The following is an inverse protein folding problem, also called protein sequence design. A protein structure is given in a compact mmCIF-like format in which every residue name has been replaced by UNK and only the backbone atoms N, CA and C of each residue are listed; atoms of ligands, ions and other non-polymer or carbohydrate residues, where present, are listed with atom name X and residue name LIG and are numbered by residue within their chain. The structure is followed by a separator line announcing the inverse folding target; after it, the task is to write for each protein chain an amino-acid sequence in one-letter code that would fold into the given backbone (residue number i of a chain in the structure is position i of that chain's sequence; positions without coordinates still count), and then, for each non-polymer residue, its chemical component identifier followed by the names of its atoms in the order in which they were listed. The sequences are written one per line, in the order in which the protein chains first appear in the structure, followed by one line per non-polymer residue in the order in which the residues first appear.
data_IF_958285209192
#
_entry.id   IF_958285209192
#
_cell.length_a   1.000
_cell.length_b   1.000
_cell.length_c   1.000
_cell.angle_alpha   90.00
_cell.angle_beta   90.00
_cell.angle_gamma   90.00
#
_symmetry.space_group_name_H-M   'P 1'
#
loop_
_entity.id
_entity.type
_entity.pdbx_description
1 polymer ?
#
# COMPACT_ATOMS: atom_id res chain seq x y z
N UNK A 1 -54.86 39.80 -66.82
CA UNK A 1 -54.54 38.66 -66.34
C UNK A 1 -52.86 38.05 -67.13
N UNK A 2 -52.70 38.02 -68.10
CA UNK A 2 -51.19 37.68 -68.65
C UNK A 2 -49.91 38.26 -67.45
N UNK A 3 -49.88 39.35 -67.21
CA UNK A 3 -48.85 40.19 -66.55
C UNK A 3 -48.98 39.24 -64.66
N UNK A 4 -49.96 38.77 -64.24
CA UNK A 4 -50.31 38.16 -62.84
C UNK A 4 -49.56 36.76 -63.36
N UNK A 5 -49.89 35.68 -64.66
CA UNK A 5 -49.45 34.62 -64.75
C UNK A 5 -47.66 34.68 -64.70
N UNK A 6 -47.07 35.40 -65.74
CA UNK A 6 -45.65 35.81 -65.83
C UNK A 6 -45.05 36.20 -64.34
N UNK A 7 -45.56 36.87 -63.15
CA UNK A 7 -44.89 37.27 -61.90
C UNK A 7 -45.25 35.99 -61.31
N UNK A 8 -45.82 35.27 -61.21
CA UNK A 8 -46.42 33.92 -60.53
C UNK A 8 -45.18 32.85 -61.02
N UNK A 9 -44.83 32.79 -62.42
CA UNK A 9 -44.15 31.75 -62.41
C UNK A 9 -42.71 32.35 -62.32
N UNK A 10 -42.37 33.38 -62.19
CA UNK A 10 -41.31 33.91 -61.95
C UNK A 10 -40.74 33.57 -60.69
N UNK A 11 -41.83 33.86 -59.48
CA UNK A 11 -42.22 33.23 -58.21
C UNK A 11 -41.59 32.25 -57.74
N UNK A 12 -42.23 31.08 -58.29
CA UNK A 12 -42.15 29.62 -58.49
C UNK A 12 -40.92 29.32 -58.68
N UNK A 13 -40.07 29.72 -59.99
CA UNK A 13 -39.00 29.46 -59.63
C UNK A 13 -37.92 29.92 -59.05
N UNK A 14 -37.77 30.89 -58.67
CA UNK A 14 -36.97 31.46 -57.51
C UNK A 14 -37.86 30.81 -56.65
N UNK A 15 -38.76 30.25 -55.45
CA UNK A 15 -38.98 29.56 -54.77
C UNK A 15 -38.38 27.91 -55.06
N UNK A 16 -37.89 27.62 -56.26
CA UNK A 16 -37.88 26.20 -56.34
C UNK A 16 -35.88 26.35 -56.15
N UNK A 17 -35.14 27.23 -56.48
CA UNK A 17 -33.99 27.54 -56.56
C UNK A 17 -33.46 27.64 -55.04
N UNK A 18 -33.96 28.16 -54.54
CA UNK A 18 -34.22 28.56 -53.08
C UNK A 18 -34.20 27.03 -51.67
N UNK A 19 -35.68 26.11 -52.23
CA UNK A 19 -35.66 25.21 -52.19
C UNK A 19 -34.66 23.81 -52.44
N UNK A 20 -34.07 24.40 -53.44
CA UNK A 20 -32.87 23.38 -53.99
C UNK A 20 -31.64 23.92 -52.84
N UNK A 21 -31.03 25.14 -52.80
CA UNK A 21 -30.48 26.07 -52.22
C UNK A 21 -30.29 25.08 -50.60
N UNK A 22 -31.38 25.44 -50.01
CA UNK A 22 -31.71 24.37 -48.85
C UNK A 22 -31.43 23.60 -48.70
N UNK A 23 -32.07 22.53 -49.53
CA UNK A 23 -32.23 21.38 -49.45
C UNK A 23 -30.70 20.86 -49.18
N UNK A 24 -29.54 21.07 -49.84
CA UNK A 24 -28.17 20.78 -50.47
C UNK A 24 -27.63 21.13 -48.94
N UNK A 25 -28.05 22.46 -48.45
CA UNK A 25 -27.22 23.04 -47.38
C UNK A 25 -27.64 22.04 -45.81
N UNK A 26 -29.04 21.94 -45.98
CA UNK A 26 -29.40 20.85 -44.58
C UNK A 26 -28.82 19.42 -44.96
N UNK A 27 -28.91 19.02 -46.21
CA UNK A 27 -28.03 17.73 -46.09
C UNK A 27 -26.44 17.74 -45.80
N UNK A 28 -25.57 18.15 -45.96
CA UNK A 28 -24.17 18.84 -45.81
C UNK A 28 -24.05 18.76 -44.05
N UNK A 29 -25.01 19.47 -43.35
CA UNK A 29 -25.26 19.74 -41.64
C UNK A 29 -25.76 18.59 -40.95
N UNK A 30 -26.52 18.10 -41.87
CA UNK A 30 -26.85 16.89 -40.98
C UNK A 30 -26.32 15.79 -41.18
N UNK A 31 -25.09 15.30 -42.06
CA UNK A 31 -24.27 14.72 -42.48
C UNK A 31 -23.22 14.46 -41.38
N UNK A 32 -22.65 16.19 -41.24
CA UNK A 32 -21.35 16.69 -40.31
C UNK A 32 -21.97 16.16 -38.78
N UNK A 33 -23.26 16.52 -38.32
CA UNK A 33 -23.80 16.29 -37.39
C UNK A 33 -23.88 14.75 -36.99
N UNK A 34 -23.97 14.07 -37.94
CA UNK A 34 -24.71 12.64 -37.89
C UNK A 34 -22.57 11.81 -37.85
N UNK A 35 -21.86 12.51 -38.38
CA UNK A 35 -20.53 12.08 -38.36
C UNK A 35 -19.78 11.89 -36.65
N UNK A 36 -20.27 13.73 -36.41
CA UNK A 36 -20.01 14.09 -35.05
C UNK A 36 -20.89 13.33 -33.81
N UNK A 37 -22.18 12.51 -33.60
CA UNK A 37 -22.67 12.10 -32.79
C UNK A 37 -21.37 10.63 -33.06
N UNK A 38 -21.64 10.05 -34.39
CA UNK A 38 -20.66 8.84 -34.12
C UNK A 38 -19.17 8.98 -33.58
N UNK A 39 -18.61 9.77 -33.74
CA UNK A 39 -17.38 10.07 -33.51
C UNK A 39 -17.25 10.01 -31.37
N UNK A 40 -18.39 11.33 -31.36
CA UNK A 40 -18.63 11.04 -30.00
C UNK A 40 -18.75 10.19 -29.11
N UNK A 41 -19.69 9.05 -29.36
CA UNK A 41 -20.25 7.39 -29.09
C UNK A 41 -18.90 6.75 -29.29
N UNK A 42 -18.12 6.90 -30.15
CA UNK A 42 -17.34 5.86 -30.11
C UNK A 42 -15.91 6.28 -29.03
N UNK A 43 -15.91 7.68 -29.06
CA UNK A 43 -14.83 8.31 -28.00
C UNK A 43 -15.66 8.06 -26.35
N UNK A 44 -16.84 7.84 -26.22
CA UNK A 44 -17.18 7.51 -25.29
C UNK A 44 -17.26 5.91 -24.48
N UNK A 45 -17.25 5.40 -25.72
CA UNK A 45 -16.94 3.66 -25.44
C UNK A 45 -15.58 3.46 -25.53
N UNK A 46 -14.64 4.17 -26.09
CA UNK A 46 -13.16 3.89 -25.61
C UNK A 46 -13.02 4.72 -24.10
N UNK A 47 -13.44 5.71 -23.62
CA UNK A 47 -13.94 5.82 -22.21
C UNK A 47 -13.93 5.02 -21.40
N UNK A 48 -14.91 4.61 -21.56
CA UNK A 48 -15.44 3.46 -20.56
C UNK A 48 -15.40 2.36 -20.69
N UNK A 49 -14.21 1.99 -21.91
CA UNK A 49 -13.49 0.71 -21.79
C UNK A 49 -11.89 1.31 -21.07
N UNK A 50 -11.46 2.13 -21.15
CA UNK A 50 -10.66 2.62 -20.30
C UNK A 50 -10.87 2.60 -19.09
N UNK A 51 -11.61 3.25 -18.78
CA UNK A 51 -12.16 3.44 -16.86
C UNK A 51 -12.70 2.53 -16.61
N UNK A 52 -13.34 1.16 -17.38
CA UNK A 52 -13.47 -0.36 -16.66
C UNK A 52 -12.11 -0.96 -16.31
N UNK A 53 -11.09 -1.03 -17.63
CA UNK A 53 -9.94 -1.30 -17.07
C UNK A 53 -8.78 -1.01 -16.20
N UNK A 54 -8.90 0.17 -15.83
CA UNK A 54 -8.44 1.33 -14.69
C UNK A 54 -9.08 1.01 -13.63
N UNK A 55 -10.28 0.79 -13.59
CA UNK A 55 -11.11 0.05 -12.30
C UNK A 55 -10.40 -1.18 -11.64
N UNK A 56 -10.70 -1.89 -12.83
CA UNK A 56 -9.95 -3.96 -12.67
C UNK A 56 -8.44 -3.35 -12.00
N UNK A 57 -7.66 -2.98 -12.17
CA UNK A 57 -6.53 -2.94 -12.26
C UNK A 57 -6.50 -2.36 -10.69
N UNK A 58 -7.27 -0.95 -10.42
CA UNK A 58 -7.34 -0.85 -9.15
C UNK A 58 -7.71 -1.48 -7.76
N UNK A 59 -8.73 -2.05 -8.26
CA UNK A 59 -9.41 -3.18 -7.62
C UNK A 59 -8.59 -4.47 -7.05
N UNK A 60 -8.06 -5.05 -8.38
CA UNK A 60 -6.91 -5.79 -8.00
C UNK A 60 -5.82 -5.59 -6.57
N UNK A 61 -4.87 -4.42 -7.25
CA UNK A 61 -4.22 -4.07 -6.45
C UNK A 61 -4.49 -3.90 -5.25
N UNK A 62 -5.80 -2.86 -4.62
CA UNK A 62 -6.47 -3.23 -3.45
C UNK A 62 -6.76 -4.36 -3.01
N UNK A 63 -7.05 -5.70 -3.88
CA UNK A 63 -7.36 -7.27 -3.17
C UNK A 63 -5.73 -7.38 -2.82
N UNK A 64 -4.49 -7.39 -3.84
CA UNK A 64 -3.14 -7.67 -3.52
C UNK A 64 -3.18 -6.99 -2.43
N UNK A 65 -2.84 -5.72 -2.01
CA UNK A 65 -2.39 -4.67 -0.57
C UNK A 65 -3.39 -5.47 0.37
N UNK A 66 -4.96 -5.74 0.29
CA UNK A 66 -5.40 -6.02 1.65
C UNK A 66 -4.91 -7.96 2.02
N UNK A 67 -4.40 -8.41 0.95
CA UNK A 67 -3.80 -9.25 1.30
C UNK A 67 -2.35 -9.72 1.89
N UNK A 68 -1.67 -8.59 1.21
CA UNK A 68 0.12 -8.24 1.95
C UNK A 68 -0.07 -8.16 3.24
N UNK A 69 -1.46 -6.99 3.45
CA UNK A 69 -1.69 -6.27 4.67
C UNK A 69 -2.34 -7.36 5.90
N UNK A 70 -2.56 -8.03 5.52
CA UNK A 70 -2.92 -9.62 6.45
C UNK A 70 -2.12 -10.56 6.78
N UNK A 71 -1.27 -10.46 5.72
CA UNK A 71 0.32 -11.86 5.68
C UNK A 71 0.92 -10.80 6.86
N UNK A 72 1.16 -9.71 6.38
CA UNK A 72 2.22 -8.87 7.63
C UNK A 72 1.79 -9.10 8.83
N UNK A 73 0.45 -8.49 8.70
CA UNK A 73 -0.40 -8.58 10.54
C UNK A 73 -0.10 -9.89 11.54
N UNK A 74 -0.33 -10.96 10.43
CA UNK A 74 -0.06 -12.67 10.94
C UNK A 74 1.11 -12.55 10.92
N UNK A 75 2.36 -11.88 10.22
CA UNK A 75 3.57 -12.39 10.29
C UNK A 75 3.81 -11.32 11.59
N UNK A 76 3.61 -10.50 11.89
CA UNK A 76 4.19 -9.53 13.28
C UNK A 76 3.69 -10.72 14.51
N UNK A 77 2.44 -10.85 14.40
CA UNK A 77 1.94 -11.74 15.71
C UNK A 77 2.70 -13.32 15.53
N UNK A 78 2.75 -13.70 14.48
CA UNK A 78 3.95 -14.68 15.01
C UNK A 78 5.14 -14.26 15.52
N UNK A 79 6.10 -13.19 14.64
CA UNK A 79 7.14 -12.65 15.37
C UNK A 79 6.80 -12.41 16.94
N UNK A 80 5.64 -11.87 16.96
CA UNK A 80 5.88 -11.48 18.40
C UNK A 80 5.60 -12.50 19.40
N UNK A 81 5.42 -13.95 19.04
CA UNK A 81 5.00 -14.71 19.78
C UNK A 81 6.27 -15.51 19.88
N UNK A 82 7.39 -15.48 19.13
CA UNK A 82 8.32 -16.39 19.26
C UNK A 82 9.31 -16.15 20.33
N UNK A 83 9.38 -17.84 21.10
CA UNK A 83 9.83 -17.51 22.10
C UNK A 83 11.53 -16.45 22.81
N UNK A 84 11.39 -15.88 23.84
CA UNK A 84 12.02 -14.88 24.23
C UNK A 84 11.98 -13.77 23.86
N UNK A 85 11.03 -13.00 22.61
CA UNK A 85 10.14 -11.95 22.57
C UNK A 85 9.08 -11.70 23.50
N UNK A 86 8.55 -12.43 24.29
CA UNK A 86 7.43 -12.65 25.05
C UNK A 86 8.00 -11.64 26.38
N UNK A 87 9.69 -12.43 26.98
CA UNK A 87 10.59 -11.81 27.77
C UNK A 87 10.89 -10.46 27.89
N UNK A 88 11.54 -10.19 26.69
CA UNK A 88 12.20 -9.13 26.36
C UNK A 88 10.61 -8.05 26.60
N UNK A 89 9.36 -8.12 26.20
CA UNK A 89 8.56 -7.14 26.26
C UNK A 89 8.08 -7.17 27.76
N UNK A 90 8.01 -7.96 28.66
CA UNK A 90 7.77 -8.29 29.73
C UNK A 90 8.90 -7.44 30.89
N UNK A 91 10.58 -7.58 30.11
CA UNK A 91 11.60 -6.95 30.91
C UNK A 91 11.46 -5.40 30.84
N UNK A 92 10.81 -4.62 29.36
CA UNK A 92 10.78 -3.53 28.51
C UNK A 92 9.40 -2.98 30.49
N UNK A 93 8.44 -3.60 30.05
CA UNK A 93 7.31 -3.29 31.04
C UNK A 93 8.12 -3.41 32.42
N UNK A 94 9.03 -3.88 33.19
CA UNK A 94 9.10 -4.01 34.23
C UNK A 94 10.35 -2.77 34.41
N UNK A 95 11.17 -2.43 33.45
CA UNK A 95 12.01 -1.30 34.00
C UNK A 95 11.33 -0.29 33.52
N UNK A 96 10.19 -0.31 33.03
CA UNK A 96 9.52 1.08 33.02
C UNK A 96 8.30 1.19 33.92
N UNK A 97 8.02 0.42 34.68
CA UNK A 97 7.91 0.24 36.53
C UNK A 97 8.81 1.05 36.93
N UNK A 98 10.29 0.41 37.25
CA UNK A 98 11.33 0.96 37.81
C UNK A 98 11.56 2.50 37.65
N UNK A 99 11.34 2.71 36.64
CA UNK A 99 11.61 4.04 35.80
C UNK A 99 10.58 5.16 36.88
N UNK A 100 9.34 4.84 36.61
CA UNK A 100 8.66 5.53 37.42
C UNK A 100 8.43 5.40 38.91
N UNK A 101 9.00 4.32 39.42
CA UNK A 101 8.92 4.21 40.87
C UNK A 101 10.16 4.98 41.52
N UNK A 102 11.21 5.46 40.13
CA UNK A 102 12.87 6.33 40.77
C UNK A 102 11.91 7.68 40.58
N UNK A 103 10.96 8.23 39.85
CA UNK A 103 10.43 9.50 39.96
C UNK A 103 9.77 9.84 41.15
N UNK A 104 8.99 8.96 40.81
CA UNK A 104 7.48 9.21 42.15
C UNK A 104 8.21 8.60 43.70
N UNK A 105 9.24 7.86 43.42
CA UNK A 105 9.60 7.81 45.22
C UNK A 105 11.37 8.37 45.63
N UNK A 106 11.09 8.85 46.56
CA UNK A 106 12.57 9.29 47.10
C UNK A 106 13.34 8.12 47.55
N UNK A 107 14.26 7.98 47.48
CA UNK A 107 15.21 7.45 47.92
C UNK A 107 15.35 6.20 46.80
N UNK A 108 14.22 5.33 46.49
CA UNK A 108 13.96 4.17 45.89
C UNK A 108 15.65 4.06 44.51
N UNK A 109 15.21 4.57 44.35
CA UNK A 109 16.47 4.99 42.70
C UNK A 109 17.90 4.64 43.57
N UNK A 110 18.58 5.20 44.17
CA UNK A 110 19.72 4.69 44.97
C UNK A 110 19.82 3.64 45.32
N UNK A 111 18.43 2.71 46.55
CA UNK A 111 18.32 1.29 46.73
C UNK A 111 18.68 0.76 45.88
N UNK A 112 17.65 1.16 44.76
CA UNK A 112 17.73 0.22 43.05
C UNK A 112 18.79 0.21 42.79
N UNK A 113 19.61 1.10 42.59
CA UNK A 113 20.87 1.03 41.73
C UNK A 113 22.06 0.19 42.44
N UNK A 114 21.77 0.27 43.73
CA UNK A 114 22.47 -0.69 44.80
C UNK A 114 22.75 -2.11 44.65
N UNK A 115 21.01 -2.48 44.99
CA UNK A 115 20.99 -3.76 44.58
C UNK A 115 20.94 -4.39 43.11
N UNK A 116 20.87 -3.35 42.34
CA UNK A 116 20.96 -4.11 41.03
C UNK A 116 22.70 -4.18 40.69
N UNK A 117 23.74 -3.50 41.12
CA UNK A 117 24.97 -3.69 41.19
C UNK A 117 25.31 -5.16 42.05
N UNK A 118 25.09 -4.49 43.13
CA UNK A 118 25.00 -6.41 43.95
C UNK A 118 24.44 -7.82 43.06
N UNK A 119 23.30 -7.21 42.04
CA UNK A 119 22.92 -8.78 41.75
C UNK A 119 23.99 -9.22 40.83
N UNK A 120 24.16 -8.05 39.72
CA UNK A 120 25.29 -8.23 38.65
C UNK A 120 26.35 -8.92 39.12
N UNK A 121 27.23 -8.35 40.26
CA UNK A 121 27.90 -8.89 40.54
C UNK A 121 27.84 -10.49 41.16
N UNK A 122 26.62 -10.94 41.67
CA UNK A 122 26.57 -12.08 41.93
C UNK A 122 26.19 -13.37 41.10
N UNK A 123 25.83 -12.63 39.78
CA UNK A 123 25.14 -13.19 38.85
C UNK A 123 26.49 -13.35 37.87
N UNK A 124 27.47 -12.76 37.76
CA UNK A 124 28.77 -12.83 37.01
C UNK A 124 29.49 -13.93 37.69
N UNK A 125 29.46 -14.27 39.32
CA UNK A 125 30.09 -15.33 40.04
C UNK A 125 29.31 -16.53 39.72
N UNK A 126 28.09 -16.18 39.25
CA UNK A 126 27.52 -17.80 39.13
C UNK A 126 27.63 -18.49 37.94
N UNK A 127 27.49 -17.04 37.04
CA UNK A 127 27.66 -18.04 35.76
C UNK A 127 29.55 -18.31 35.32
N UNK A 128 29.95 -17.66 36.01
CA UNK A 128 31.69 -18.29 35.85
C UNK A 128 31.60 -19.44 36.47
N UNK A 129 31.34 -19.80 37.64
CA UNK A 129 31.09 -20.79 38.65
C UNK A 129 30.81 -21.92 38.11
N UNK A 130 29.23 -21.83 37.14
CA UNK A 130 28.32 -22.79 36.27
C UNK A 130 29.28 -23.05 34.79
N UNK A 131 30.12 -22.33 34.69
CA UNK A 131 30.77 -22.38 33.01
C UNK A 131 31.84 -24.03 33.67
N UNK A 132 32.23 -23.60 34.55
CA UNK A 132 33.56 -24.14 35.14
C UNK A 132 32.92 -25.86 35.16
N UNK A 133 31.24 -26.12 36.43
CA UNK A 133 30.86 -27.08 36.31
C UNK A 133 30.55 -27.87 35.00
N UNK A 134 30.19 -27.32 33.91
CA UNK A 134 29.19 -27.59 32.81
C UNK A 134 30.69 -28.38 31.92
N UNK A 135 31.86 -27.12 32.03
CA UNK A 135 32.82 -28.08 31.61
C UNK A 135 33.22 -29.21 31.71
N UNK A 136 33.58 -29.53 33.41
CA UNK A 136 34.07 -30.64 34.13
C UNK A 136 33.00 -31.72 33.86
N UNK A 137 32.01 -31.53 33.48
CA UNK A 137 30.55 -32.51 33.40
C UNK A 137 30.66 -33.14 31.94
N UNK A 138 30.62 -32.46 31.09
CA UNK A 138 30.58 -32.74 29.66
C UNK A 138 32.30 -33.05 28.94
N UNK A 139 33.02 -34.07 28.91
CA UNK A 139 33.91 -34.33 28.51
C UNK A 139 33.37 -33.91 26.85
N UNK A 140 33.80 -32.42 26.34
CA UNK A 140 33.66 -32.21 25.05
C UNK A 140 35.38 -32.72 24.26
N UNK A 141 35.22 -34.16 23.82
CA UNK A 141 35.95 -34.70 22.39
C UNK A 141 35.20 -33.98 21.19
N UNK A 142 35.46 -32.66 20.81
CA UNK A 142 35.31 -31.41 19.82
C UNK A 142 36.07 -32.35 18.45
N UNK A 143 36.20 -33.05 17.79
CA UNK A 143 36.79 -33.63 16.69
C UNK A 143 35.92 -32.66 15.75
N UNK A 144 35.69 -31.35 16.00
CA UNK A 144 35.60 -30.78 14.82
C UNK A 144 36.48 -29.68 14.19
N UNK A 145 37.01 -29.87 13.06
CA UNK A 145 38.04 -29.26 12.69
C UNK A 145 37.35 -27.71 11.87
N UNK A 146 37.86 -26.82 12.87
CA UNK A 146 37.51 -25.31 12.76
C UNK A 146 37.96 -25.08 11.51
N UNK A 147 37.03 -24.60 10.80
CA UNK A 147 37.66 -24.14 9.07
C UNK A 147 38.21 -22.91 9.61
N UNK A 148 39.32 -22.31 9.46
CA UNK A 148 39.84 -21.42 9.49
C UNK A 148 39.53 -20.27 8.04
N UNK A 149 38.36 -19.13 8.41
CA UNK A 149 38.11 -18.95 7.41
C UNK A 149 38.82 -17.57 7.02
N UNK A 150 40.54 -17.87 6.13
CA UNK A 150 41.16 -16.57 5.54
C UNK A 150 40.09 -15.76 5.24
N UNK A 151 41.00 -14.06 5.61
CA UNK A 151 40.43 -13.18 5.68
C UNK A 151 40.88 -12.61 4.08
N UNK A 152 40.93 -12.48 2.86
CA UNK A 152 41.23 -11.72 1.82
C UNK A 152 40.43 -10.28 1.67
#
# INVERSE_FOLDING_TARGET
MKNFAIGLGIGLVVAIIVLIIMAIKRSGDKKAATKEQERLKMMLADRMDLESDGLLKIRSENEELKKQNENLRITVNTYSQKPGRKEIARLNVYQTAVDRLTINSPGFGAAWQAALKESEAEFEKTYVGTQSFIKRLIPVKTDANVLQIEED
#
